data_IF_584492639490
#
_entry.id   IF_584492639490
#
_cell.length_a   1.000
_cell.length_b   1.000
_cell.length_c   1.000
_cell.angle_alpha   90.00
_cell.angle_beta   90.00
_cell.angle_gamma   90.00
#
_symmetry.space_group_name_H-M   'P 1'
#
loop_
_entity.id
_entity.type
_entity.pdbx_description
1 polymer ?
#
# COMPACT_ATOMS: atom_id res chain seq x y z
N UNK A 1 -26.25 -48.00 -22.58
CA UNK A 1 -26.42 -46.70 -22.65
C UNK A 1 -26.30 -45.98 -20.88
N UNK A 2 -26.85 -46.64 -19.91
CA UNK A 2 -26.63 -45.97 -18.87
C UNK A 2 -25.26 -45.69 -17.93
N UNK A 3 -24.01 -46.48 -18.30
CA UNK A 3 -22.80 -46.41 -18.19
C UNK A 3 -22.33 -44.56 -18.50
N UNK A 4 -22.78 -44.93 -19.94
CA UNK A 4 -22.13 -43.55 -21.13
C UNK A 4 -22.43 -42.07 -19.81
N UNK A 5 -23.91 -42.20 -19.91
CA UNK A 5 -24.67 -41.44 -18.99
C UNK A 5 -23.99 -41.07 -17.67
N UNK A 6 -23.66 -42.38 -16.79
CA UNK A 6 -23.44 -41.61 -15.43
C UNK A 6 -21.80 -41.39 -15.50
N UNK A 7 -20.86 -41.96 -16.51
CA UNK A 7 -19.67 -41.50 -16.63
C UNK A 7 -19.43 -39.68 -16.64
N UNK A 8 -20.84 -39.35 -18.08
CA UNK A 8 -20.75 -37.79 -18.43
C UNK A 8 -21.12 -36.79 -16.83
N UNK A 9 -22.44 -37.51 -16.10
CA UNK A 9 -22.48 -36.86 -15.29
C UNK A 9 -21.34 -36.82 -13.84
N UNK A 10 -21.02 -37.40 -13.85
CA UNK A 10 -19.79 -37.99 -13.14
C UNK A 10 -18.63 -36.79 -13.41
N UNK A 11 -18.37 -36.44 -14.53
CA UNK A 11 -16.98 -35.83 -15.03
C UNK A 11 -17.43 -34.70 -14.91
N UNK A 12 -19.23 -33.84 -15.34
CA UNK A 12 -19.29 -33.07 -15.13
C UNK A 12 -19.49 -32.40 -13.70
N UNK A 13 -20.07 -33.02 -12.72
CA UNK A 13 -19.71 -33.42 -10.77
C UNK A 13 -18.56 -32.66 -10.45
N UNK A 14 -16.99 -33.22 -11.18
CA UNK A 14 -15.38 -32.97 -10.75
C UNK A 14 -15.82 -31.68 -10.78
N UNK A 15 -15.66 -30.84 -12.56
CA UNK A 15 -15.26 -30.09 -12.67
C UNK A 15 -15.99 -28.60 -12.03
N UNK A 16 -17.23 -29.03 -11.53
CA UNK A 16 -18.19 -27.90 -10.70
C UNK A 16 -17.33 -27.82 -9.21
N UNK A 17 -16.60 -28.58 -8.65
CA UNK A 17 -15.89 -28.56 -7.57
C UNK A 17 -14.23 -27.77 -7.52
N UNK A 18 -13.93 -27.88 -9.21
CA UNK A 18 -12.92 -26.89 -8.87
C UNK A 18 -12.99 -25.05 -8.85
N UNK A 19 -13.82 -24.85 -8.65
CA UNK A 19 -13.75 -23.24 -8.79
C UNK A 19 -13.68 -22.62 -7.07
N UNK A 20 -12.32 -22.61 -7.14
CA UNK A 20 -11.67 -21.76 -6.11
C UNK A 20 -12.44 -20.12 -5.86
N UNK A 21 -12.65 -19.57 -5.29
CA UNK A 21 -12.60 -18.04 -5.23
C UNK A 21 -11.24 -17.48 -5.49
N UNK A 22 -10.93 -16.81 -6.75
CA UNK A 22 -9.44 -16.36 -5.85
C UNK A 22 -10.02 -15.00 -6.42
N UNK A 23 -9.58 -14.32 -5.04
CA UNK A 23 -9.93 -12.73 -4.69
C UNK A 23 -8.83 -12.57 -5.03
N UNK A 24 -8.69 -11.68 -6.19
CA UNK A 24 -7.63 -11.20 -6.85
C UNK A 24 -7.45 -9.41 -5.81
N UNK A 25 -6.68 -8.62 -5.73
CA UNK A 25 -6.52 -7.64 -5.27
C UNK A 25 -6.60 -6.64 -6.44
N UNK A 26 -7.29 -5.64 -6.29
CA UNK A 26 -7.89 -5.04 -8.10
C UNK A 26 -7.42 -3.48 -7.26
N UNK A 27 -7.09 -3.07 -7.42
CA UNK A 27 -6.93 -1.02 -7.75
C UNK A 27 -7.38 -0.30 -8.50
N UNK A 28 -8.00 0.53 -7.76
CA UNK A 28 -8.71 1.43 -8.96
C UNK A 28 -7.96 2.67 -9.33
N UNK A 29 -7.25 2.78 -10.19
CA UNK A 29 -6.46 4.08 -10.95
C UNK A 29 -7.22 4.30 -12.20
N UNK A 30 -7.93 5.63 -11.95
CA UNK A 30 -8.48 6.47 -13.06
C UNK A 30 -7.08 6.23 -14.30
N UNK A 31 -7.59 5.78 -15.47
CA UNK A 31 -6.52 6.35 -16.90
C UNK A 31 -5.79 7.58 -17.24
N UNK A 32 -6.98 8.40 -16.77
CA UNK A 32 -7.23 9.93 -17.45
C UNK A 32 -6.76 11.09 -16.88
N UNK A 33 -6.37 10.48 -15.20
CA UNK A 33 -5.99 11.31 -14.32
C UNK A 33 -4.35 11.91 -14.37
N UNK A 34 -3.83 13.37 -14.71
CA UNK A 34 -2.80 13.88 -14.72
C UNK A 34 -1.92 13.20 -13.49
N UNK A 35 -1.00 12.76 -13.04
CA UNK A 35 0.18 12.65 -12.17
C UNK A 35 0.25 13.31 -11.36
N UNK A 36 0.05 14.46 -10.87
CA UNK A 36 0.26 15.12 -10.35
C UNK A 36 -1.05 15.58 -9.47
N UNK A 37 -2.26 15.75 -10.11
CA UNK A 37 -3.82 15.23 -9.46
C UNK A 37 -3.31 13.82 -8.89
N UNK A 38 -2.98 12.85 -9.26
CA UNK A 38 -2.71 11.79 -8.46
C UNK A 38 -2.12 11.69 -7.11
N UNK A 39 -1.24 12.57 -6.98
CA UNK A 39 0.29 12.55 -5.81
C UNK A 39 -0.72 13.39 -4.96
N UNK A 40 -1.40 14.04 -5.29
CA UNK A 40 -1.59 15.69 -4.62
C UNK A 40 -3.34 14.68 -3.44
N UNK A 41 -4.02 13.78 -4.63
CA UNK A 41 -5.18 12.93 -3.89
C UNK A 41 -4.69 11.90 -3.54
N UNK A 42 -3.56 11.58 -3.55
CA UNK A 42 -3.21 10.39 -2.40
C UNK A 42 -2.77 10.84 -1.52
N UNK A 43 -1.38 12.03 -1.16
CA UNK A 43 -1.26 12.94 -0.31
C UNK A 43 -2.39 13.63 0.77
N UNK A 44 -3.55 13.75 0.09
CA UNK A 44 -4.25 14.68 0.57
C UNK A 44 -5.31 12.85 1.86
N UNK A 45 -5.45 12.36 0.90
CA UNK A 45 -6.19 10.72 1.55
C UNK A 45 -5.20 10.18 2.99
N UNK A 46 -4.04 10.47 2.93
CA UNK A 46 -3.31 9.96 3.63
C UNK A 46 -2.69 10.25 5.14
N UNK A 47 -2.65 9.70 5.91
CA UNK A 47 -2.58 10.08 7.83
C UNK A 47 -0.94 10.28 7.13
N UNK A 48 -0.45 9.55 6.83
CA UNK A 48 1.03 9.82 6.51
C UNK A 48 1.88 10.03 5.62
N UNK A 49 2.60 10.49 4.62
CA UNK A 49 4.00 10.29 4.10
C UNK A 49 4.76 10.79 3.90
N UNK A 50 5.55 9.73 4.18
CA UNK A 50 7.26 9.63 3.91
C UNK A 50 8.04 8.88 3.34
N UNK A 51 9.40 9.12 3.46
CA UNK A 51 10.72 8.65 3.27
C UNK A 51 11.09 7.81 4.13
N UNK A 52 11.66 7.12 3.90
CA UNK A 52 12.09 5.65 5.06
C UNK A 52 13.00 4.71 4.99
N UNK A 53 13.86 3.81 5.13
CA UNK A 53 14.80 3.02 4.85
C UNK A 53 14.13 1.83 6.06
N UNK A 54 13.83 0.42 5.57
CA UNK A 54 13.33 -0.48 6.49
C UNK A 54 14.45 -1.23 7.19
N UNK A 55 14.59 -0.72 8.41
CA UNK A 55 15.34 -1.69 9.91
C UNK A 55 14.66 -2.83 9.70
N UNK A 56 13.36 -3.21 9.95
CA UNK A 56 13.23 -4.35 10.37
C UNK A 56 11.60 -4.72 10.10
N UNK A 57 10.98 -6.62 9.94
CA UNK A 57 10.24 -7.17 9.81
C UNK A 57 9.34 -7.54 10.83
N UNK A 58 8.71 -7.48 11.24
CA UNK A 58 8.18 -8.47 12.77
C UNK A 58 6.95 -9.05 11.52
N UNK A 59 7.27 -10.57 11.85
CA UNK A 59 6.11 -11.19 10.92
C UNK A 59 4.76 -11.58 12.02
N UNK A 60 3.75 -11.50 11.71
CA UNK A 60 2.49 -11.49 12.57
C UNK A 60 1.84 -12.93 12.57
N UNK A 61 0.70 -13.04 12.42
CA UNK A 61 -0.10 -14.61 11.81
C UNK A 61 -0.60 -13.74 11.02
N UNK A 62 -1.50 -12.47 10.92
CA UNK A 62 -1.62 -11.68 9.39
C UNK A 62 -1.52 -10.38 8.74
N UNK A 63 -0.62 -10.02 9.49
CA UNK A 63 0.21 -8.85 9.02
C UNK A 63 1.55 -8.51 9.16
N UNK A 64 2.46 -8.22 8.67
CA UNK A 64 3.52 -7.61 8.81
C UNK A 64 3.50 -6.31 9.09
N UNK A 65 4.41 -6.15 10.35
CA UNK A 65 4.49 -4.69 10.80
C UNK A 65 6.33 -4.35 10.74
N UNK A 66 5.96 -3.54 9.60
CA UNK A 66 7.48 -2.37 9.42
C UNK A 66 7.95 -1.42 10.00
N UNK A 67 9.72 -1.74 10.69
CA UNK A 67 9.70 -0.53 11.07
C UNK A 67 10.98 0.13 10.37
N UNK A 68 10.62 1.63 9.92
CA UNK A 68 11.18 2.59 9.59
C UNK A 68 12.32 3.33 9.71
N UNK A 69 13.23 3.36 9.36
CA UNK A 69 14.04 4.68 9.76
C UNK A 69 13.41 5.69 8.94
N UNK A 70 13.22 6.82 9.37
CA UNK A 70 12.76 8.05 8.55
C UNK A 70 13.78 9.12 8.02
N UNK A 71 13.75 9.58 6.93
CA UNK A 71 14.30 10.36 6.42
C UNK A 71 13.91 11.88 5.93
N UNK A 72 12.54 11.58 5.85
CA UNK A 72 11.45 12.54 5.75
C UNK A 72 10.42 12.44 5.78
N UNK A 73 9.50 13.48 6.24
CA UNK A 73 7.89 13.49 6.14
C UNK A 73 7.39 14.52 4.98
N UNK A 74 6.10 14.39 4.73
CA UNK A 74 5.73 16.19 4.40
C UNK A 74 4.21 16.28 4.84
N UNK A 75 3.47 15.64 5.76
CA UNK A 75 1.98 15.83 6.20
C UNK A 75 2.04 15.74 7.81
N UNK A 76 2.69 15.49 8.38
CA UNK A 76 3.07 15.62 9.83
C UNK A 76 4.60 16.05 10.31
N UNK A 77 5.10 16.19 11.37
CA UNK A 77 6.01 16.34 12.17
C UNK A 77 6.81 14.88 11.90
N UNK A 78 8.34 15.57 11.85
CA UNK A 78 9.77 14.07 11.85
C UNK A 78 9.16 13.56 12.82
N UNK A 79 9.58 12.11 12.89
CA UNK A 79 9.75 11.02 13.84
C UNK A 79 10.89 10.38 13.54
N UNK A 80 11.99 10.13 13.96
CA UNK A 80 12.72 9.42 13.76
C UNK A 80 12.68 7.71 13.13
N UNK A 81 11.56 6.90 14.33
CA UNK A 81 11.00 5.92 13.47
C UNK A 81 9.75 5.97 13.51
N UNK A 82 9.20 4.70 12.49
CA UNK A 82 7.45 5.03 12.39
C UNK A 82 7.68 3.52 12.10
N UNK A 83 6.82 3.12 12.47
CA UNK A 83 5.76 1.40 12.39
C UNK A 83 4.77 1.35 11.39
N UNK A 84 4.68 0.77 10.76
CA UNK A 84 3.78 0.60 9.44
C UNK A 84 3.29 -0.85 9.47
N UNK A 85 1.98 -1.44 9.70
CA UNK A 85 1.58 -2.49 9.12
C UNK A 85 1.45 -2.63 7.19
N UNK A 86 1.38 -3.94 6.92
CA UNK A 86 1.25 -4.44 5.70
C UNK A 86 0.32 -6.09 6.08
N UNK A 87 -0.93 -6.26 5.01
CA UNK A 87 -1.55 -7.80 4.72
C UNK A 87 -0.17 -8.64 4.49
N UNK A 88 -0.03 -9.72 5.30
CA UNK A 88 0.96 -10.90 5.08
C UNK A 88 0.81 -11.09 3.80
N UNK A 89 -0.58 -11.60 2.69
CA UNK A 89 -0.82 -11.88 1.12
C UNK A 89 -0.86 -10.83 0.61
N UNK A 90 -0.37 -11.10 -0.55
CA UNK A 90 -0.96 -10.43 -2.18
C UNK A 90 -2.26 -10.75 -2.51
N UNK A 91 -3.17 -10.98 -2.36
CA UNK A 91 -4.41 -11.23 -2.32
C UNK A 91 -5.27 -10.60 -1.24
N UNK A 92 -4.53 -10.10 -0.24
CA UNK A 92 -5.10 -8.49 0.70
C UNK A 92 -4.40 -7.97 0.45
N UNK A 93 -4.03 -7.41 -0.40
CA UNK A 93 -3.13 -6.18 -0.75
C UNK A 93 -1.91 -5.79 0.08
N UNK A 94 -1.56 -6.74 0.30
CA UNK A 94 -0.34 -6.40 1.11
C UNK A 94 0.60 -5.91 0.24
N UNK A 95 1.18 -4.88 0.43
CA UNK A 95 3.01 -4.37 0.29
C UNK A 95 4.37 -5.06 0.52
N UNK A 96 4.93 -5.71 -0.46
CA UNK A 96 6.24 -6.45 0.13
C UNK A 96 7.35 -5.40 0.25
N UNK A 97 7.50 -5.29 1.41
CA UNK A 97 9.10 -4.56 2.10
C UNK A 97 10.24 -5.56 2.01
N UNK A 98 11.41 -4.95 1.72
CA UNK A 98 12.92 -5.61 1.93
C UNK A 98 13.61 -4.68 2.90
N UNK A 99 14.34 -5.40 3.72
CA UNK A 99 14.79 -4.64 4.49
C UNK A 99 16.19 -3.75 4.04
N UNK A 100 16.63 -3.11 4.23
CA UNK A 100 18.06 -1.95 3.99
C UNK A 100 17.38 -1.42 2.72
N UNK A 101 16.21 -1.47 2.04
CA UNK A 101 15.47 -0.73 1.05
C UNK A 101 14.54 0.22 1.38
N UNK A 102 15.22 1.38 0.25
CA UNK A 102 13.97 2.86 0.48
C UNK A 102 13.12 2.96 -0.38
N UNK A 103 11.83 3.34 0.94
CA UNK A 103 10.33 3.27 0.21
C UNK A 103 9.66 5.15 0.35
N UNK A 104 9.07 5.16 -0.25
CA UNK A 104 7.86 6.38 -0.47
C UNK A 104 6.99 5.75 0.51
N UNK A 105 6.37 6.10 1.50
CA UNK A 105 5.45 5.07 2.33
C UNK A 105 4.03 6.01 2.05
N UNK A 106 3.16 6.05 1.43
CA UNK A 106 1.61 6.29 2.13
C UNK A 106 0.99 5.63 2.78
N UNK A 107 0.62 6.29 3.83
CA UNK A 107 0.67 5.60 5.35
C UNK A 107 -1.39 5.78 5.65
N UNK A 108 -2.14 5.35 5.89
CA UNK A 108 -3.00 5.37 6.34
C UNK A 108 -3.26 4.79 7.93
N UNK A 109 -4.48 5.81 8.67
CA UNK A 109 -4.83 4.97 9.96
C UNK A 109 -4.74 6.22 10.91
N UNK A 110 -5.09 5.52 12.41
CA UNK A 110 -5.29 6.81 13.66
C UNK A 110 -3.93 6.34 14.77
N UNK A 111 -3.31 6.99 15.43
CA UNK A 111 -2.99 7.09 16.89
C UNK A 111 -2.18 5.67 17.07
N UNK A 112 -1.00 6.29 15.99
CA UNK A 112 0.13 5.10 15.82
C UNK A 112 -0.14 3.49 15.00
N UNK A 113 -1.17 3.25 14.52
CA UNK A 113 -2.04 2.09 13.69
C UNK A 113 -1.83 2.38 12.26
N UNK A 114 -0.93 2.59 11.80
CA UNK A 114 -0.75 3.06 10.28
C UNK A 114 -0.55 1.94 9.97
N UNK A 115 -1.48 2.11 8.61
CA UNK A 115 -1.13 0.94 7.35
C UNK A 115 -0.68 1.38 6.05
N UNK A 116 -0.42 0.20 5.26
CA UNK A 116 -0.28 0.64 3.85
C UNK A 116 -0.46 -0.85 3.10
N UNK A 117 -0.66 -0.31 1.62
CA UNK A 117 -1.14 -1.61 0.79
C UNK A 117 -0.65 -1.19 -0.51
N UNK A 118 -0.83 -2.08 -1.60
CA UNK A 118 -0.62 -2.22 -2.74
C UNK A 118 -1.57 -1.02 -3.72
N UNK A 119 -2.71 -0.46 -2.99
CA UNK A 119 -3.67 0.13 -4.00
C UNK A 119 -3.71 1.51 -3.24
N UNK A 120 -2.13 1.99 -2.14
CA UNK A 120 -1.30 3.04 -1.87
C UNK A 120 -0.45 3.33 -2.91
N UNK A 121 0.39 5.04 -2.74
CA UNK A 121 1.07 5.02 -3.85
C UNK A 121 2.59 4.71 -3.61
N UNK A 122 2.70 3.99 -2.18
CA UNK A 122 3.45 3.11 -1.98
C UNK A 122 4.70 2.32 -3.05
N UNK A 123 6.10 3.00 -3.23
CA UNK A 123 6.81 2.55 -3.77
C UNK A 123 8.01 2.10 -3.55
N UNK A 124 8.91 2.02 -4.05
CA UNK A 124 10.57 2.21 -3.90
C UNK A 124 10.93 3.81 -4.87
N UNK A 125 11.97 4.45 -3.38
CA UNK A 125 12.25 5.32 -3.70
C UNK A 125 13.00 5.51 -5.31
N UNK A 126 13.62 4.44 -5.79
CA UNK A 126 14.56 4.17 -7.17
C UNK A 126 14.89 5.22 -8.36
N UNK A 127 12.90 5.11 -8.53
CA UNK A 127 12.10 5.80 -9.74
C UNK A 127 11.02 6.49 -9.33
N UNK A 128 11.03 6.68 -8.23
CA UNK A 128 9.75 7.44 -7.64
C UNK A 128 9.64 9.03 -7.84
N UNK A 129 8.78 9.40 -9.32
CA UNK A 129 8.59 11.03 -9.60
C UNK A 129 7.75 11.40 -8.58
N UNK A 130 6.58 11.25 -7.71
CA UNK A 130 5.68 11.20 -6.66
C UNK A 130 6.76 12.46 -5.74
N UNK A 131 7.83 11.91 -5.42
CA UNK A 131 8.59 12.51 -4.53
C UNK A 131 9.17 14.53 -5.10
N UNK A 132 9.19 14.48 -6.32
CA UNK A 132 9.43 16.12 -6.85
C UNK A 132 7.88 16.32 -6.89
N UNK A 133 6.89 16.29 -6.84
CA UNK A 133 5.11 16.56 -7.13
C UNK A 133 5.13 16.82 -5.28
N UNK A 134 5.63 16.37 -3.99
CA UNK A 134 5.41 16.34 -2.78
C UNK A 134 6.11 17.59 -2.27
N UNK A 135 7.37 17.00 -3.27
CA UNK A 135 8.50 19.13 -2.71
C UNK A 135 7.33 20.11 -3.29
N UNK A 136 7.08 20.27 -4.18
CA UNK A 136 6.38 21.45 -4.60
C UNK A 136 5.26 21.58 -3.68
N UNK A 137 4.22 20.66 -3.32
CA UNK A 137 3.20 20.82 -2.35
C UNK A 137 3.66 20.88 -1.50
N UNK A 138 4.64 21.10 -0.57
CA UNK A 138 4.92 21.28 0.56
C UNK A 138 5.12 22.52 0.86
N UNK A 139 4.96 23.99 0.98
CA UNK A 139 5.00 24.94 1.80
C UNK A 139 3.39 25.52 2.39
N UNK A 140 3.39 25.20 3.57
CA UNK A 140 2.52 25.44 4.35
C UNK A 140 2.80 27.19 4.36
N UNK A 141 2.34 28.14 3.90
CA UNK A 141 2.54 29.19 4.83
C UNK A 141 2.24 29.51 5.80
N UNK A 142 3.16 28.96 6.76
CA UNK A 142 2.98 30.11 8.48
C UNK A 142 2.82 31.42 8.20
N UNK A 143 1.36 31.54 8.17
CA UNK A 143 1.22 32.79 8.71
C UNK A 143 1.48 33.30 9.90
N UNK A 144 2.46 34.17 9.60
CA UNK A 144 3.12 34.58 10.97
C UNK A 144 1.96 35.90 11.72
N UNK A 145 1.31 35.18 12.58
CA UNK A 145 0.53 35.72 13.47
C UNK A 145 0.66 37.27 13.70
N UNK A 146 0.58 38.64 13.53
CA UNK A 146 0.69 39.64 13.58
C UNK A 146 0.72 39.87 15.60
N UNK A 147 1.44 40.75 15.73
CA UNK A 147 1.64 40.85 17.37
C UNK A 147 0.64 42.34 17.68
#
# INVERSE_FOLDING_TARGET
MNKIIFSIFFSIFLIAFTASDVFACSCFQPEDVPIEKQVKDAYTKSTLVFVGEVVEIIKKPDVYSVRFKVEKTWNKNFQKEITVSTAKQSNLCGYSFTVGKKYLVYANGENNNLSTNICTRTASVVSNKDIAFLNKIKKPKIKSSPK
#
